data_IF_834165330979
#
_entry.id   IF_834165330979
#
_cell.length_a   1.000
_cell.length_b   1.000
_cell.length_c   1.000
_cell.angle_alpha   90.00
_cell.angle_beta   90.00
_cell.angle_gamma   90.00
#
_symmetry.space_group_name_H-M   'P 1'
#
loop_
_entity.id
_entity.type
_entity.pdbx_description
1 polymer ?
#
# COMPACT_ATOMS: atom_id res chain seq x y z
N UNK A 1 28.71 12.42 1.64
CA UNK A 1 29.90 12.93 1.36
C UNK A 1 29.86 12.92 -0.38
N UNK A 2 29.66 12.25 -0.90
CA UNK A 2 29.32 12.22 -2.14
C UNK A 2 28.76 13.63 -3.11
N UNK A 3 27.74 13.55 -2.21
CA UNK A 3 27.34 15.18 -2.79
C UNK A 3 27.25 16.65 -2.14
N UNK A 4 28.88 16.14 -1.15
CA UNK A 4 29.04 17.06 -0.55
C UNK A 4 28.18 17.45 0.41
N UNK A 5 27.53 16.85 0.67
CA UNK A 5 26.45 17.35 2.47
C UNK A 5 26.45 15.88 3.83
N UNK A 6 26.15 16.60 4.19
CA UNK A 6 26.27 15.83 5.78
C UNK A 6 24.38 15.47 5.95
N UNK A 7 23.91 14.34 7.25
CA UNK A 7 23.33 14.08 7.46
C UNK A 7 23.03 15.68 8.21
N UNK A 8 23.62 16.06 8.87
CA UNK A 8 23.51 17.71 9.70
C UNK A 8 22.74 18.76 9.32
N UNK A 9 22.76 18.77 7.30
CA UNK A 9 22.35 19.33 6.60
C UNK A 9 20.99 19.21 6.55
N UNK A 10 20.46 18.14 6.99
CA UNK A 10 19.13 18.02 6.44
C UNK A 10 17.91 19.03 7.13
N UNK A 11 17.27 19.30 6.91
CA UNK A 11 16.15 20.22 7.26
C UNK A 11 14.75 19.92 7.75
N UNK A 12 14.76 19.27 6.51
CA UNK A 12 13.28 18.23 6.77
C UNK A 12 13.22 17.11 6.17
N UNK A 13 12.25 15.67 6.62
CA UNK A 13 12.25 14.63 5.66
C UNK A 13 10.70 14.84 5.36
N UNK A 14 10.16 14.61 4.17
CA UNK A 14 8.95 14.03 3.27
C UNK A 14 8.64 12.53 3.29
N UNK A 15 7.32 11.87 3.83
CA UNK A 15 7.24 10.54 3.59
C UNK A 15 6.33 10.22 3.05
N UNK A 16 6.55 9.47 1.47
CA UNK A 16 5.40 8.97 0.83
C UNK A 16 4.26 8.30 1.21
N UNK A 17 4.58 7.71 2.59
CA UNK A 17 3.83 6.60 2.67
C UNK A 17 4.26 6.08 4.18
N UNK A 18 3.57 5.46 5.06
CA UNK A 18 3.46 5.31 6.64
C UNK A 18 4.71 3.79 6.80
N UNK A 19 5.03 3.13 5.95
CA UNK A 19 5.71 2.01 5.68
C UNK A 19 6.74 2.17 6.51
N UNK A 20 7.38 0.75 6.84
CA UNK A 20 8.82 0.48 8.05
C UNK A 20 10.04 0.93 7.03
N UNK A 21 9.88 0.66 5.74
CA UNK A 21 10.78 0.65 4.69
C UNK A 21 11.25 2.13 3.87
N UNK A 22 10.19 3.17 4.43
CA UNK A 22 10.13 4.51 4.02
C UNK A 22 10.42 5.56 5.58
N UNK A 23 10.07 5.32 6.51
CA UNK A 23 10.02 5.43 7.97
C UNK A 23 10.77 5.10 8.74
N UNK A 24 11.29 3.92 9.13
CA UNK A 24 11.81 3.52 9.82
C UNK A 24 13.71 4.31 10.07
N UNK A 25 13.94 5.08 9.06
CA UNK A 25 15.07 5.49 9.20
C UNK A 25 14.49 7.22 9.83
N UNK A 26 13.89 7.75 9.61
CA UNK A 26 13.17 9.06 9.77
C UNK A 26 13.39 9.46 11.31
N UNK A 27 13.29 8.83 12.65
CA UNK A 27 13.43 9.19 13.65
C UNK A 27 15.30 9.51 13.91
N UNK A 28 16.22 8.57 13.15
CA UNK A 28 17.51 8.65 12.91
C UNK A 28 18.06 9.92 12.34
N UNK A 29 17.40 10.05 11.43
CA UNK A 29 17.78 11.64 10.75
C UNK A 29 17.39 12.64 11.39
N UNK A 30 16.06 12.72 11.98
CA UNK A 30 15.40 13.63 13.10
C UNK A 30 16.62 13.72 14.33
N UNK A 31 17.21 12.70 15.06
CA UNK A 31 17.95 12.91 15.89
C UNK A 31 19.73 13.44 15.21
N UNK A 32 20.06 13.17 14.13
CA UNK A 32 21.21 13.83 13.87
C UNK A 32 21.38 14.93 13.30
N UNK A 33 20.09 15.58 12.69
CA UNK A 33 19.72 16.71 11.88
C UNK A 33 19.02 17.65 12.45
N UNK A 34 17.82 17.83 13.41
CA UNK A 34 17.20 18.39 14.16
C UNK A 34 15.83 18.43 12.90
N UNK A 35 15.94 17.61 11.72
CA UNK A 35 15.17 18.00 10.78
C UNK A 35 13.81 17.38 11.78
N UNK A 36 12.07 18.24 10.85
CA UNK A 36 10.93 18.28 10.43
C UNK A 36 10.47 16.63 9.80
N UNK A 37 9.80 16.25 10.20
CA UNK A 37 9.26 14.81 9.53
C UNK A 37 7.67 15.38 8.81
N UNK A 38 7.40 14.74 8.08
CA UNK A 38 6.02 15.48 7.38
C UNK A 38 5.30 14.32 6.70
N UNK A 39 4.20 14.28 6.55
CA UNK A 39 3.64 13.20 6.46
C UNK A 39 1.91 13.12 6.30
N UNK A 40 1.35 12.65 5.27
CA UNK A 40 0.02 12.70 4.88
C UNK A 40 -1.20 12.53 6.16
N UNK A 41 -2.01 12.80 7.02
CA UNK A 41 -3.02 12.67 8.07
C UNK A 41 -3.51 11.24 8.41
N UNK A 42 -3.84 10.30 7.09
CA UNK A 42 -4.23 9.22 6.98
C UNK A 42 -3.89 7.89 6.96
N UNK A 43 -2.57 8.43 6.65
CA UNK A 43 -0.75 7.69 6.92
C UNK A 43 -0.41 8.12 8.55
N UNK A 44 -0.31 9.10 8.87
CA UNK A 44 -0.09 9.47 10.16
C UNK A 44 -0.87 8.54 11.11
N UNK A 45 -2.27 8.42 11.33
CA UNK A 45 -3.14 7.49 11.92
C UNK A 45 -2.48 6.18 12.03
N UNK A 46 -2.13 5.49 11.00
CA UNK A 46 -2.19 4.43 10.81
C UNK A 46 -0.99 3.81 11.20
N UNK A 47 -0.02 5.03 10.84
CA UNK A 47 1.39 4.76 11.36
C UNK A 47 1.52 5.22 13.18
N UNK A 48 0.43 5.84 13.76
CA UNK A 48 0.41 5.68 15.79
C UNK A 48 0.12 4.60 15.62
N UNK A 49 -1.09 3.68 15.41
CA UNK A 49 -1.45 2.41 15.28
C UNK A 49 -0.64 1.34 15.84
N UNK A 50 0.29 1.11 14.17
CA UNK A 50 2.15 0.49 13.65
C UNK A 50 3.20 0.84 15.10
N UNK A 51 3.00 2.13 15.15
CA UNK A 51 4.51 2.55 16.30
C UNK A 51 3.72 2.06 17.77
N UNK A 52 2.88 2.07 18.18
CA UNK A 52 2.26 1.68 19.75
C UNK A 52 1.64 0.32 19.90
N UNK A 53 1.36 0.00 18.79
CA UNK A 53 0.97 -1.64 19.16
C UNK A 53 2.03 -2.68 19.07
N UNK A 54 1.31 -3.48 20.31
CA UNK A 54 2.97 -4.52 21.05
C UNK A 54 2.08 -5.77 19.48
N UNK A 55 3.64 -6.49 20.06
CA UNK A 55 3.76 -7.37 18.78
C UNK A 55 2.66 -8.51 19.33
N UNK A 56 2.37 -8.93 20.03
CA UNK A 56 1.30 -9.67 20.49
C UNK A 56 0.04 -9.62 20.00
N UNK A 57 -0.20 -8.51 19.95
CA UNK A 57 -2.11 -7.77 19.11
C UNK A 57 -1.74 -7.40 18.44
N UNK A 58 -0.52 -7.19 17.29
CA UNK A 58 -0.61 -7.21 15.90
C UNK A 58 -0.40 -8.85 15.60
N UNK A 59 -0.08 -9.71 15.81
CA UNK A 59 0.17 -11.08 15.54
C UNK A 59 -1.60 -11.90 15.65
N UNK A 60 -1.50 -11.40 17.00
CA UNK A 60 -3.23 -12.21 17.50
C UNK A 60 -4.57 -11.79 16.08
N UNK A 61 -4.43 -9.88 16.03
CA UNK A 61 -4.66 -9.42 14.56
C UNK A 61 -4.94 -10.02 13.37
N UNK A 62 -3.57 -10.55 12.99
CA UNK A 62 -3.22 -10.82 11.49
C UNK A 62 -4.10 -12.82 11.71
N UNK A 63 -3.75 -12.98 13.01
CA UNK A 63 -4.80 -14.30 12.94
C UNK A 63 -5.66 -14.49 12.69
N UNK A 64 -6.66 -13.89 13.39
CA UNK A 64 -8.32 -13.53 13.32
C UNK A 64 -8.41 -13.44 11.87
N UNK A 65 -7.76 -12.25 11.75
CA UNK A 65 -8.15 -12.26 10.25
C UNK A 65 -8.31 -13.17 8.79
N UNK A 66 -6.88 -13.64 9.11
CA UNK A 66 -6.72 -14.92 8.53
C UNK A 66 -7.94 -15.75 8.10
N UNK A 67 -8.73 -16.76 9.86
CA UNK A 67 -9.11 -17.06 10.29
C UNK A 67 -10.80 -16.96 9.72
N UNK A 68 -11.01 -15.53 9.78
CA UNK A 68 -12.19 -14.98 9.23
C UNK A 68 -12.53 -14.97 7.56
N UNK A 69 -10.61 -14.80 6.85
CA UNK A 69 -10.93 -15.03 5.83
C UNK A 69 -10.85 -16.45 5.18
N UNK A 70 -11.05 -17.15 5.79
CA UNK A 70 -10.71 -18.79 5.45
C UNK A 70 -9.92 -19.30 5.64
N UNK A 71 -8.64 -19.07 6.06
CA UNK A 71 -7.17 -19.25 5.88
C UNK A 71 -7.12 -20.97 6.73
N UNK A 72 -6.77 -21.94 5.87
CA UNK A 72 -6.50 -22.98 7.14
C UNK A 72 -5.48 -23.33 8.32
N UNK A 73 -6.02 -24.05 9.03
CA UNK A 73 -4.96 -24.01 10.12
C UNK A 73 -3.53 -23.87 10.02
N UNK A 74 -3.21 -24.87 9.25
CA UNK A 74 -1.22 -24.98 9.11
C UNK A 74 -1.12 -23.82 8.60
N UNK A 75 -1.67 -23.20 7.03
CA UNK A 75 -1.01 -21.73 7.34
C UNK A 75 -1.25 -20.50 8.27
N UNK A 76 -2.32 -20.66 8.86
CA UNK A 76 -1.96 -19.52 10.41
C UNK A 76 -1.25 -20.13 11.74
N UNK A 77 -0.66 -21.27 11.43
CA UNK A 77 0.41 -21.81 12.10
C UNK A 77 1.72 -21.82 11.62
N UNK A 78 2.09 -21.92 10.43
CA UNK A 78 2.53 -21.55 10.11
C UNK A 78 3.72 -20.21 9.85
N UNK A 79 2.24 -19.15 9.31
CA UNK A 79 2.70 -17.69 9.70
C UNK A 79 2.93 -17.27 11.22
N UNK A 80 2.24 -17.76 12.42
CA UNK A 80 2.39 -17.80 14.02
C UNK A 80 4.20 -17.81 14.23
N UNK A 81 4.58 -19.12 13.21
CA UNK A 81 6.16 -18.95 13.51
C UNK A 81 6.93 -18.25 12.54
N UNK A 82 6.46 -17.92 11.99
CA UNK A 82 7.64 -16.97 11.02
C UNK A 82 7.45 -15.31 11.20
N UNK A 83 6.81 -14.85 11.57
CA UNK A 83 5.93 -13.38 12.00
C UNK A 83 6.55 -13.02 13.76
N UNK A 84 7.99 -13.37 14.12
CA UNK A 84 8.56 -12.69 15.15
C UNK A 84 9.75 -11.83 14.49
N UNK A 85 8.96 -10.77 15.53
CA UNK A 85 9.95 -8.90 15.28
C UNK A 85 9.24 -7.87 15.74
N UNK A 86 9.79 -7.23 16.18
CA UNK A 86 10.01 -6.09 16.79
C UNK A 86 9.91 -5.04 15.33
N UNK A 87 8.53 -4.23 15.63
CA UNK A 87 8.25 -2.98 14.59
C UNK A 87 9.20 -2.41 14.41
N UNK A 88 10.21 -2.05 13.04
CA UNK A 88 11.26 -1.57 13.20
C UNK A 88 11.08 0.09 13.32
N UNK A 89 9.65 0.48 13.26
CA UNK A 89 9.35 1.80 13.39
C UNK A 89 9.09 2.22 14.92
N UNK A 90 9.97 3.33 15.50
CA UNK A 90 9.34 4.06 16.67
C UNK A 90 8.50 4.84 16.75
N UNK A 91 8.23 5.21 17.83
CA UNK A 91 7.13 6.54 17.89
C UNK A 91 7.96 8.11 17.63
N UNK A 92 9.59 8.02 17.90
CA UNK A 92 10.68 8.66 17.08
C UNK A 92 10.84 9.33 15.75
N UNK A 93 10.04 8.44 14.79
CA UNK A 93 9.38 9.12 13.94
C UNK A 93 8.38 9.64 13.34
N UNK A 94 7.71 9.65 14.45
CA UNK A 94 6.37 10.76 14.34
C UNK A 94 6.53 11.99 13.28
N UNK A 95 5.58 12.14 12.57
CA UNK A 95 5.60 13.38 11.97
C UNK A 95 5.54 14.94 12.50
N UNK A 96 5.88 15.49 12.02
CA UNK A 96 6.04 17.07 13.33
C UNK A 96 4.68 17.50 12.50
N UNK A 97 4.45 17.60 10.87
CA UNK A 97 3.63 17.88 10.57
C UNK A 97 3.40 17.39 8.95
N UNK A 98 1.51 17.64 9.11
CA UNK A 98 0.75 17.07 8.00
C UNK A 98 0.78 17.53 6.67
N UNK A 99 0.45 16.82 5.78
CA UNK A 99 0.77 17.10 4.45
C UNK A 99 -0.72 17.15 3.78
N UNK A 100 -1.41 17.81 2.88
CA UNK A 100 -2.20 17.92 2.34
C UNK A 100 -2.01 18.43 0.42
N UNK A 101 -3.21 17.62 0.08
CA UNK A 101 -2.90 17.56 -1.17
C UNK A 101 -3.10 19.17 -2.08
N UNK A 102 -2.08 18.93 -3.13
CA UNK A 102 -1.48 20.15 -4.00
C UNK A 102 -0.86 21.51 -2.82
N UNK A 103 -0.83 20.83 -1.72
CA UNK A 103 0.39 22.07 -0.62
C UNK A 103 1.62 21.82 -1.43
N UNK A 104 2.28 22.81 -1.62
CA UNK A 104 3.52 23.26 -1.86
C UNK A 104 4.81 23.07 -1.13
N UNK A 105 5.25 22.48 -0.85
CA UNK A 105 6.48 22.62 0.36
C UNK A 105 7.50 23.59 -0.30
N UNK A 106 8.34 24.77 0.19
CA UNK A 106 9.04 25.40 -0.04
C UNK A 106 10.41 24.92 0.36
N UNK A 107 10.78 24.61 -0.66
CA UNK A 107 12.49 24.26 -1.12
C UNK A 107 13.36 25.66 -1.23
N UNK A 108 15.02 26.01 -1.19
CA UNK A 108 15.82 26.39 -2.01
C UNK A 108 15.67 26.65 -3.12
N UNK A 109 15.06 27.89 -3.64
CA UNK A 109 15.05 28.00 -5.09
C UNK A 109 13.95 27.67 -5.85
N UNK A 110 12.76 26.51 -5.28
CA UNK A 110 12.11 25.46 -6.15
C UNK A 110 10.43 25.24 -4.91
N UNK A 111 9.76 24.88 -5.31
CA UNK A 111 8.25 23.92 -4.45
C UNK A 111 8.30 22.61 -4.85
N UNK A 112 8.29 22.00 -3.95
CA UNK A 112 7.90 20.62 -4.05
C UNK A 112 6.31 20.49 -4.00
N UNK A 113 5.76 20.15 -4.82
CA UNK A 113 4.54 19.87 -4.73
C UNK A 113 4.17 18.06 -4.60
N UNK A 114 2.58 18.38 -3.35
CA UNK A 114 2.33 17.29 -2.99
C UNK A 114 1.25 16.80 -3.57
N UNK A 115 0.95 15.73 -4.25
CA UNK A 115 0.05 14.96 -4.66
C UNK A 115 -0.43 13.81 -4.03
N UNK A 116 -1.86 13.71 -3.77
CA UNK A 116 -2.71 12.94 -2.84
C UNK A 116 -2.77 11.62 -3.93
N UNK A 117 -2.05 10.46 -3.38
CA UNK A 117 -2.33 9.47 -4.14
C UNK A 117 -2.77 7.66 -3.58
N UNK A 118 -4.23 7.95 -2.95
CA UNK A 118 -4.32 7.17 -1.79
C UNK A 118 -4.30 5.65 -2.92
N UNK A 119 -4.10 4.84 -2.03
CA UNK A 119 -4.57 3.19 -2.49
C UNK A 119 -3.79 2.13 -2.18
N UNK A 120 -2.46 2.32 -2.24
CA UNK A 120 -1.43 1.66 -1.70
C UNK A 120 -1.41 1.55 -0.01
N UNK A 121 -1.56 2.92 0.69
CA UNK A 121 -1.74 3.32 1.26
C UNK A 121 -2.66 4.25 1.72
N UNK A 122 -3.75 4.60 2.47
CA UNK A 122 -4.72 5.37 3.03
C UNK A 122 -4.24 6.51 2.19
N UNK A 123 -3.15 7.17 2.90
CA UNK A 123 -2.60 8.71 3.38
C UNK A 123 -1.27 8.53 2.21
N UNK A 124 -1.12 7.94 1.20
CA UNK A 124 0.29 7.41 0.15
C UNK A 124 0.15 9.18 -0.56
N UNK A 125 1.27 9.64 -1.02
CA UNK A 125 1.56 10.61 -1.42
C UNK A 125 2.41 10.88 -2.74
N UNK A 126 2.21 11.26 -3.77
CA UNK A 126 3.76 11.49 -4.43
C UNK A 126 3.87 12.86 -4.81
N UNK A 127 5.46 13.22 -4.71
CA UNK A 127 5.84 14.60 -4.97
C UNK A 127 6.42 14.77 -6.10
N UNK A 128 6.28 15.90 -6.54
CA UNK A 128 6.29 16.64 -7.96
C UNK A 128 7.47 17.97 -7.96
N UNK A 129 8.01 18.04 -8.68
CA UNK A 129 9.05 18.85 -8.86
C UNK A 129 8.62 19.34 -10.31
N UNK A 130 7.50 20.58 -10.26
CA UNK A 130 6.99 20.95 -11.72
C UNK A 130 8.20 21.88 -12.60
N UNK A 131 9.39 22.42 -11.83
CA UNK A 131 10.17 22.67 -12.48
C UNK A 131 11.14 22.07 -13.30
N UNK A 132 11.28 20.70 -12.73
CA UNK A 132 12.14 19.47 -13.20
C UNK A 132 11.50 19.14 -14.14
N UNK A 133 10.38 18.50 -13.98
CA UNK A 133 9.61 17.69 -14.68
C UNK A 133 9.66 16.16 -14.10
N UNK A 134 9.61 15.89 -12.43
CA UNK A 134 10.10 14.95 -11.99
C UNK A 134 9.46 14.65 -11.10
N UNK A 135 8.76 13.43 -10.91
CA UNK A 135 7.70 12.99 -9.68
C UNK A 135 8.43 11.59 -8.86
N UNK A 136 8.30 12.38 -7.39
CA UNK A 136 8.48 11.07 -6.84
C UNK A 136 7.57 10.17 -6.35
N UNK A 137 7.44 8.70 -7.14
CA UNK A 137 6.52 8.47 -7.41
C UNK A 137 6.22 7.51 -6.17
N UNK A 138 6.78 7.23 -4.84
CA UNK A 138 7.03 6.28 -3.70
C UNK A 138 6.85 5.12 -4.04
N UNK A 139 5.45 4.34 -3.45
CA UNK A 139 4.60 2.80 -4.22
C UNK A 139 3.76 3.00 -4.65
N UNK A 140 3.36 4.04 -5.63
CA UNK A 140 1.83 4.10 -6.67
C UNK A 140 2.49 3.26 -7.86
N UNK A 141 3.80 4.29 -8.50
CA UNK A 141 4.14 3.63 -9.81
C UNK A 141 5.42 3.32 -9.67
N UNK A 142 5.56 1.84 -9.53
CA UNK A 142 6.78 1.06 -10.22
C UNK A 142 7.34 1.17 -11.16
N UNK A 143 8.53 1.03 -11.76
CA UNK A 143 8.98 0.60 -13.49
C UNK A 143 8.40 -1.29 -13.84
N UNK A 144 9.03 -1.90 -12.62
CA UNK A 144 8.97 -3.01 -13.38
C UNK A 144 7.50 -4.15 -12.66
N UNK A 145 7.55 -3.69 -11.36
CA UNK A 145 6.64 -4.22 -10.32
C UNK A 145 5.58 -3.76 -10.10
N UNK A 146 4.21 -4.60 -9.98
CA UNK A 146 3.15 -4.00 -9.46
C UNK A 146 2.82 -3.57 -7.84
N UNK A 147 2.73 -2.41 -8.15
CA UNK A 147 2.47 -2.06 -6.29
C UNK A 147 1.45 -2.85 -5.77
N UNK A 148 1.88 -3.15 -4.03
CA UNK A 148 0.70 -3.88 -3.39
C UNK A 148 -0.57 -2.99 -3.18
N UNK A 149 -1.62 -3.49 -3.43
CA UNK A 149 -2.92 -2.40 -3.16
C UNK A 149 -3.64 -3.31 -2.03
N UNK A 150 -3.56 -3.50 -0.49
CA UNK A 150 -4.11 -3.96 -0.06
C UNK A 150 -5.07 -3.65 1.27
N UNK A 151 -5.69 -4.05 1.91
CA UNK A 151 -6.39 -4.16 3.30
C UNK A 151 -5.88 -4.46 4.06
N UNK A 152 -5.18 -3.76 4.74
CA UNK A 152 -4.48 -3.89 5.99
C UNK A 152 -4.89 -3.33 7.68
N UNK A 153 -6.03 -2.53 7.56
CA UNK A 153 -6.26 -1.67 8.58
C UNK A 153 -7.55 -2.66 9.36
N UNK A 154 -7.49 -2.44 10.20
CA UNK A 154 -8.52 -3.02 11.53
C UNK A 154 -9.26 -1.73 11.90
N UNK A 155 -10.04 -2.14 12.04
CA UNK A 155 -11.34 -2.85 11.32
C UNK A 155 -11.28 -2.40 9.93
N UNK A 156 -11.50 -3.66 9.25
CA UNK A 156 -11.27 -3.87 7.77
C UNK A 156 -12.19 -2.31 7.33
N UNK A 157 -11.50 -1.23 7.03
CA UNK A 157 -11.87 -0.04 6.58
C UNK A 157 -13.06 -0.84 5.35
N UNK A 158 -13.72 -0.02 5.31
CA UNK A 158 -15.05 0.11 4.24
C UNK A 158 -14.99 0.49 2.95
N UNK A 159 -13.21 0.98 2.88
CA UNK A 159 -12.57 1.90 2.28
C UNK A 159 -12.18 0.83 1.15
N UNK A 160 -12.28 1.25 -0.11
CA UNK A 160 -12.46 0.56 -1.57
C UNK A 160 -11.03 0.74 -2.34
N UNK A 161 -9.61 0.26 -1.05
CA UNK A 161 -8.16 0.45 -1.39
C UNK A 161 -7.76 0.36 -3.36
N UNK A 162 -8.39 -0.65 -3.87
CA UNK A 162 -8.31 -0.56 -5.38
C UNK A 162 -8.84 0.78 -6.06
N UNK A 163 -10.14 1.19 -6.03
CA UNK A 163 -10.45 2.19 -6.46
C UNK A 163 -10.27 3.52 -6.31
N UNK A 164 -9.79 3.52 -4.77
CA UNK A 164 -8.54 5.11 -4.46
C UNK A 164 -7.53 4.83 -5.50
N UNK A 165 -7.06 3.66 -5.46
CA UNK A 165 -5.63 3.68 -6.55
C UNK A 165 -5.79 3.49 -7.78
N UNK A 166 -6.43 3.00 -8.45
CA UNK A 166 -7.07 3.21 -9.69
C UNK A 166 -7.31 4.76 -10.11
N UNK A 167 -8.35 5.25 -8.92
CA UNK A 167 -8.44 6.70 -9.99
C UNK A 167 -7.19 7.63 -9.51
N UNK A 168 -6.21 7.20 -8.66
CA UNK A 168 -4.89 7.88 -8.27
C UNK A 168 -4.43 7.55 -9.37
N UNK A 169 -3.87 6.51 -10.30
CA UNK A 169 -3.41 5.93 -10.99
C UNK A 169 -3.82 6.52 -12.55
N UNK A 170 -5.37 7.11 -12.32
CA UNK A 170 -5.80 7.89 -13.51
C UNK A 170 -5.31 9.40 -13.56
N UNK A 171 -5.37 9.88 -12.52
CA UNK A 171 -4.82 11.17 -11.87
C UNK A 171 -3.43 11.81 -12.26
N UNK A 172 -2.58 10.43 -12.23
CA UNK A 172 -1.62 10.40 -12.56
C UNK A 172 -1.06 10.29 -14.21
N UNK A 173 -1.46 9.84 -14.82
CA UNK A 173 -1.74 9.48 -16.01
C UNK A 173 -2.03 10.84 -16.67
N UNK A 174 -2.75 11.85 -16.59
CA UNK A 174 -3.40 12.37 -16.83
C UNK A 174 -2.28 13.90 -16.59
N UNK A 175 -1.37 13.70 -15.73
CA UNK A 175 -0.28 14.93 -15.45
C UNK A 175 0.87 15.16 -16.28
N UNK A 176 0.80 13.93 -17.19
CA UNK A 176 1.80 13.56 -18.65
C UNK A 176 3.07 13.91 -17.51
N UNK A 177 3.60 13.51 -16.68
CA UNK A 177 4.63 13.71 -16.23
C UNK A 177 6.13 12.68 -16.89
N UNK A 178 6.79 12.84 -17.58
CA UNK A 178 8.14 12.40 -18.25
C UNK A 178 8.68 11.42 -17.69
N UNK A 179 9.31 11.89 -16.20
CA UNK A 179 10.00 10.92 -15.28
C UNK A 179 9.79 11.20 -13.87
N UNK A 180 10.18 9.43 -13.44
CA UNK A 180 9.30 9.54 -12.61
C UNK A 180 10.57 8.35 -11.44
N UNK A 181 10.77 8.65 -10.26
CA UNK A 181 11.77 7.85 -9.20
C UNK A 181 10.67 7.02 -8.40
N UNK A 182 10.50 6.17 -8.70
CA UNK A 182 9.88 5.21 -7.44
C UNK A 182 10.74 5.06 -6.47
N UNK A 183 10.19 4.20 -5.35
CA UNK A 183 10.82 4.01 -4.26
C UNK A 183 11.82 3.07 -4.42
N UNK A 184 11.00 2.04 -5.20
CA UNK A 184 11.66 0.60 -5.66
C UNK A 184 12.16 0.65 -6.73
N UNK A 185 13.34 -0.08 -7.14
CA UNK A 185 13.61 -0.69 -8.88
C UNK A 185 14.35 0.59 -9.27
N UNK A 186 14.22 1.13 -10.63
CA UNK A 186 14.77 2.29 -11.60
C UNK A 186 13.77 2.90 -11.89
N UNK A 187 14.50 4.29 -12.54
CA UNK A 187 13.73 5.52 -12.72
C UNK A 187 12.55 5.42 -14.35
N UNK A 188 11.40 5.72 -13.92
CA UNK A 188 10.27 5.61 -14.66
C UNK A 188 10.46 6.60 -16.06
N UNK A 189 10.48 6.26 -17.15
CA UNK A 189 10.89 7.21 -18.32
C UNK A 189 9.20 7.68 -18.73
N UNK A 190 8.10 6.86 -18.86
CA UNK A 190 7.01 7.65 -18.73
C UNK A 190 6.02 7.09 -17.70
N UNK A 191 6.00 8.08 -16.49
CA UNK A 191 5.27 7.74 -15.73
C UNK A 191 3.76 7.30 -16.04
N UNK A 192 3.17 8.09 -16.73
CA UNK A 192 1.61 8.44 -17.01
C UNK A 192 1.24 7.08 -18.06
N UNK A 193 2.11 6.65 -19.15
CA UNK A 193 1.74 5.52 -19.77
C UNK A 193 2.36 3.69 -18.55
N UNK A 194 2.86 3.91 -17.83
CA UNK A 194 3.35 2.93 -16.78
C UNK A 194 2.22 3.06 -16.00
N UNK A 195 1.49 4.45 -15.92
CA UNK A 195 0.26 4.17 -14.86
C UNK A 195 -1.04 3.41 -15.57
N UNK A 196 -1.18 3.77 -16.97
CA UNK A 196 -2.10 2.99 -17.61
C UNK A 196 -1.87 1.70 -17.64
N UNK A 197 -0.77 0.91 -18.26
CA UNK A 197 -0.10 -0.54 -17.89
C UNK A 197 -1.03 -0.79 -16.61
N UNK A 198 -0.54 -0.20 -15.41
CA UNK A 198 -1.01 -0.79 -14.06
C UNK A 198 -2.56 -0.88 -13.61
N UNK A 199 -3.50 0.24 -14.21
CA UNK A 199 -4.85 0.14 -14.54
C UNK A 199 -5.23 -0.92 -15.36
N UNK A 200 -4.73 -1.20 -16.72
CA UNK A 200 -5.07 -2.17 -17.35
C UNK A 200 -4.85 -4.30 -16.95
N UNK A 201 -3.91 -4.12 -15.81
CA UNK A 201 -3.26 -5.05 -15.16
C UNK A 201 -4.37 -5.42 -13.84
N UNK A 202 -4.79 -4.24 -13.22
CA UNK A 202 -5.89 -4.64 -12.29
C UNK A 202 -7.57 -4.77 -13.29
N UNK A 203 -7.47 -4.45 -13.91
CA UNK A 203 -8.75 -4.72 -14.63
C UNK A 203 -8.61 -6.08 -15.56
N UNK A 204 -7.66 -6.54 -16.15
CA UNK A 204 -7.42 -7.84 -15.99
C UNK A 204 -7.67 -8.98 -14.98
N UNK A 205 -6.57 -8.63 -13.74
CA UNK A 205 -6.98 -9.27 -12.67
C UNK A 205 -8.51 -9.53 -12.32
N UNK A 206 -9.36 -8.46 -12.63
CA UNK A 206 -10.72 -8.36 -12.05
C UNK A 206 -11.09 -9.14 -12.59
N UNK A 207 -11.67 -9.34 -13.90
CA UNK A 207 -11.88 -9.97 -14.67
C UNK A 207 -11.46 -11.54 -15.12
N UNK A 208 -10.04 -11.65 -14.20
CA UNK A 208 -9.98 -13.10 -14.03
C UNK A 208 -10.62 -13.62 -13.27
N UNK A 209 -10.81 -12.86 -12.11
CA UNK A 209 -11.80 -13.48 -10.40
C UNK A 209 -13.07 -13.19 -10.83
N UNK A 210 -13.33 -12.51 -11.62
CA UNK A 210 -14.63 -12.54 -12.08
C UNK A 210 -15.45 -14.18 -12.66
N UNK A 211 -14.34 -14.21 -13.42
CA UNK A 211 -14.46 -16.20 -14.34
C UNK A 211 -14.01 -17.22 -13.20
N UNK A 212 -13.22 -16.51 -12.13
CA UNK A 212 -13.17 -17.78 -10.76
C UNK A 212 -14.56 -17.97 -10.10
N UNK A 213 -15.68 -17.02 -10.12
CA UNK A 213 -16.52 -16.67 -9.20
C UNK A 213 -17.67 -17.54 -10.02
N UNK A 214 -17.63 -18.19 -11.47
CA UNK A 214 -18.68 -18.55 -12.41
C UNK A 214 -19.79 -19.53 -11.68
N UNK A 215 -19.12 -20.74 -10.82
CA UNK A 215 -20.36 -21.93 -10.37
C UNK A 215 -19.68 -21.46 -8.92
N UNK A 216 -18.80 -21.14 -8.19
CA UNK A 216 -18.22 -21.49 -6.80
C UNK A 216 -18.31 -19.63 -6.30
N UNK A 217 -18.91 -20.58 -4.70
CA UNK A 217 -19.04 -19.73 -3.66
C UNK A 217 -17.31 -19.65 -3.15
N UNK A 218 -16.62 -18.81 -2.96
CA UNK A 218 -15.55 -18.32 -2.31
C UNK A 218 -15.18 -17.41 -0.98
N UNK A 219 -14.28 -18.18 -0.36
CA UNK A 219 -13.89 -17.07 0.97
C UNK A 219 -12.87 -16.10 0.24
N UNK A 220 -12.04 -15.24 1.35
CA UNK A 220 -11.28 -14.16 0.58
C UNK A 220 -10.19 -15.26 0.65
N UNK A 221 -9.46 -16.21 1.21
CA UNK A 221 -8.28 -16.51 0.89
C UNK A 221 -8.42 -17.72 -0.44
N UNK A 222 -9.62 -18.52 -0.54
CA UNK A 222 -9.47 -18.55 -1.94
C UNK A 222 -9.75 -17.63 -3.32
N UNK A 223 -10.03 -16.66 -3.22
CA UNK A 223 -9.97 -15.37 -3.89
C UNK A 223 -7.94 -15.08 -3.75
N UNK A 224 -7.57 -15.06 -3.25
CA UNK A 224 -6.14 -14.91 -3.09
C UNK A 224 -5.64 -15.98 -3.50
N UNK A 225 -5.74 -17.41 -3.27
CA UNK A 225 -4.90 -17.90 -3.58
C UNK A 225 -5.44 -18.67 -5.39
N UNK A 226 -6.52 -17.96 -5.91
CA UNK A 226 -6.90 -18.13 -7.31
C UNK A 226 -6.34 -16.67 -8.26
N UNK A 227 -5.75 -15.80 -7.61
CA UNK A 227 -5.24 -14.63 -8.00
C UNK A 227 -3.97 -15.01 -8.49
N UNK A 228 -2.84 -14.10 -9.84
CA UNK A 228 -2.03 -14.97 -10.54
C UNK A 228 -1.05 -14.10 -9.35
N UNK A 229 -0.70 -14.77 -8.98
CA UNK A 229 1.15 -14.44 -8.21
C UNK A 229 2.47 -14.49 -9.44
N UNK A 230 3.69 -13.98 -8.93
CA UNK A 230 4.76 -14.62 -9.26
C UNK A 230 5.26 -15.36 -9.38
N UNK A 231 4.74 -16.42 -8.17
CA UNK A 231 4.83 -17.96 -8.43
C UNK A 231 3.81 -18.61 -7.86
N UNK A 232 3.65 -20.01 -7.98
CA UNK A 232 2.77 -20.89 -7.47
C UNK A 232 2.18 -20.43 -6.00
N UNK A 233 0.95 -20.57 -5.19
CA UNK A 233 0.12 -20.13 -4.31
C UNK A 233 1.33 -21.19 -3.20
N UNK A 234 1.32 -22.40 -3.51
CA UNK A 234 1.94 -23.25 -2.33
C UNK A 234 3.50 -22.93 -1.85
N UNK A 235 3.73 -22.11 -2.71
CA UNK A 235 5.43 -21.68 -2.57
C UNK A 235 5.71 -20.58 -2.27
N UNK A 236 4.17 -19.87 -2.03
CA UNK A 236 4.35 -18.30 -1.61
C UNK A 236 4.66 -18.45 0.20
N UNK A 237 5.36 -17.71 0.83
CA UNK A 237 6.08 -18.30 2.21
C UNK A 237 4.82 -17.31 2.86
N UNK A 238 4.77 -17.52 4.48
CA UNK A 238 3.35 -17.83 5.36
C UNK A 238 3.17 -15.65 4.82
N UNK A 239 4.38 -14.94 5.17
CA UNK A 239 4.17 -13.92 4.97
C UNK A 239 3.83 -13.24 3.77
N UNK A 240 4.14 -13.52 2.85
CA UNK A 240 3.60 -13.13 1.62
C UNK A 240 2.14 -13.68 1.54
N UNK A 241 1.75 -14.96 1.79
CA UNK A 241 0.22 -15.18 1.97
C UNK A 241 -0.51 -14.46 2.99
N UNK A 242 -0.11 -13.36 3.62
CA UNK A 242 -0.72 -12.38 4.31
C UNK A 242 -1.20 -11.09 3.50
N UNK A 243 0.06 -10.99 2.72
CA UNK A 243 -0.23 -9.67 1.99
C UNK A 243 -0.78 -10.26 0.67
N UNK A 244 -0.48 -11.29 0.17
CA UNK A 244 -1.49 -11.72 -1.15
C UNK A 244 -2.92 -11.57 -0.48
N UNK A 245 -3.38 -12.23 0.80
CA UNK A 245 -4.71 -11.96 1.45
C UNK A 245 -5.44 -10.99 1.61
N UNK A 246 -4.47 -9.80 1.63
CA UNK A 246 -4.90 -8.57 1.70
C UNK A 246 -5.05 -7.53 0.80
N UNK A 247 -4.56 -8.47 -0.26
CA UNK A 247 -5.03 -7.64 -1.70
C UNK A 247 -5.58 -7.89 -2.67
N UNK A 248 -6.49 -9.41 -2.38
CA UNK A 248 -7.32 -10.27 -2.65
C UNK A 248 -8.74 -10.11 -1.40
N UNK A 249 -8.52 -9.14 -0.83
CA UNK A 249 -9.73 -8.78 -0.18
C UNK A 249 -9.76 -6.96 -0.75
N UNK A 250 -8.95 -6.75 -0.90
CA UNK A 250 -9.11 -5.07 -1.80
C UNK A 250 -9.32 -5.38 -3.04
N UNK A 251 -9.37 -6.35 -3.80
CA UNK A 251 -10.40 -6.88 -5.48
C UNK A 251 -11.52 -7.24 -5.11
N UNK A 252 -11.84 -7.85 -4.29
CA UNK A 252 -12.67 -8.94 -3.91
C UNK A 252 -13.71 -7.62 -3.35
N UNK A 253 -13.59 -6.42 -2.44
CA UNK A 253 -14.12 -5.22 -1.78
C UNK A 253 -14.40 -4.42 -3.31
N UNK A 254 -13.91 -4.43 -3.95
CA UNK A 254 -13.99 -3.44 -5.10
C UNK A 254 -15.14 -4.13 -6.10
N UNK A 255 -14.94 -5.69 -6.27
CA UNK A 255 -15.69 -6.15 -6.98
C UNK A 255 -17.19 -6.32 -6.40
N UNK A 256 -17.33 -6.38 -5.13
CA UNK A 256 -18.47 -6.38 -4.06
C UNK A 256 -19.12 -5.10 -4.53
N UNK A 257 -18.28 -3.90 -4.05
CA UNK A 257 -19.14 -2.18 -4.35
C UNK A 257 -19.43 -1.82 -5.92
N UNK A 258 -19.22 -2.76 -6.62
CA UNK A 258 -19.28 -2.71 -8.25
C UNK A 258 -20.85 -3.67 -8.26
N UNK A 259 -21.06 -4.28 -7.32
CA UNK A 259 -22.49 -5.11 -7.34
C UNK A 259 -21.97 -6.51 -8.15
N UNK A 260 -21.11 -6.68 -8.67
CA UNK A 260 -20.72 -7.96 -9.41
C UNK A 260 -20.52 -9.14 -8.65
N UNK A 261 -19.98 -9.31 -7.39
CA UNK A 261 -20.47 -10.15 -6.27
C UNK A 261 -20.92 -9.78 -5.14
N UNK A 262 -21.32 -10.70 -4.70
CA UNK A 262 -22.42 -9.97 -3.27
C UNK A 262 -21.81 -11.31 -2.30
N UNK A 263 -21.63 -11.23 -0.57
CA UNK A 263 -21.64 -11.98 0.51
C UNK A 263 -23.00 -12.60 0.79
N UNK A 264 -22.80 -14.21 0.33
CA UNK A 264 -24.03 -14.92 0.96
C UNK A 264 -24.03 -14.96 2.20
N UNK A 265 -25.24 -14.95 2.85
CA UNK A 265 -25.89 -14.59 4.66
C UNK A 265 -25.56 -15.78 5.13
N UNK A 266 -25.44 -15.25 6.14
CA UNK A 266 -24.92 -16.32 7.13
C UNK A 266 -24.23 -17.46 6.70
N UNK A 267 -23.15 -17.09 6.45
CA UNK A 267 -21.71 -18.24 6.31
C UNK A 267 -20.47 -17.65 6.55
N UNK A 268 -19.94 -18.43 7.46
CA UNK A 268 -18.90 -18.31 8.21
C UNK A 268 -17.48 -19.41 7.72
N UNK A 269 -16.37 -19.59 7.83
CA UNK A 269 -16.08 -18.09 7.41
C UNK A 269 -16.80 -17.35 5.83
N UNK A 270 -16.98 -16.00 5.81
CA UNK A 270 -17.75 -15.69 5.03
C UNK A 270 -17.17 -15.91 3.58
N UNK A 271 -18.71 -16.26 2.87
CA UNK A 271 -18.26 -16.23 1.27
C UNK A 271 -19.08 -15.88 0.66
N UNK A 272 -18.33 -15.69 -0.34
CA UNK A 272 -18.93 -14.28 -1.82
C UNK A 272 -19.37 -15.15 -3.05
N UNK A 273 -20.45 -14.81 -3.86
CA UNK A 273 -20.65 -14.85 -4.95
C UNK A 273 -20.81 -14.51 -5.96
N UNK A 274 -21.10 -15.04 -7.50
CA UNK A 274 -21.07 -13.74 -8.73
C UNK A 274 -22.89 -13.26 -8.32
N UNK A 275 -22.95 -12.10 -8.18
CA UNK A 275 -24.00 -11.22 -8.88
C UNK A 275 -25.22 -11.57 -9.57
N UNK A 276 -26.45 -12.02 -9.34
CA UNK A 276 -27.10 -12.03 -10.46
C UNK A 276 -27.85 -11.28 -11.24
#
# INVERSE_FOLDING_TARGET
>A
AEIGHSVTDIEGVVVTHFHPDHTGLCGRVREASGAWIAMHEDDHYLFDQMSTARDDEWMAYQLENMERAGAPKADRDAFRLTAAGESPVGPESAPDRLLADDEIIALTGRGLRVVYTPGHTPGHVCFYLDDADVMFTGDHVLQKTTPHVGNFVYPLDERDALADFLDSLARVQNMNITRGLGAHGIPIDDVGGRAGELIEHHQERLDHLLQEFADDKLTVWDVAAKMKWYKPWAEISPMGKTMALSEGAAHLRHLVAREQVSQVPGSEPALFARSV
#
